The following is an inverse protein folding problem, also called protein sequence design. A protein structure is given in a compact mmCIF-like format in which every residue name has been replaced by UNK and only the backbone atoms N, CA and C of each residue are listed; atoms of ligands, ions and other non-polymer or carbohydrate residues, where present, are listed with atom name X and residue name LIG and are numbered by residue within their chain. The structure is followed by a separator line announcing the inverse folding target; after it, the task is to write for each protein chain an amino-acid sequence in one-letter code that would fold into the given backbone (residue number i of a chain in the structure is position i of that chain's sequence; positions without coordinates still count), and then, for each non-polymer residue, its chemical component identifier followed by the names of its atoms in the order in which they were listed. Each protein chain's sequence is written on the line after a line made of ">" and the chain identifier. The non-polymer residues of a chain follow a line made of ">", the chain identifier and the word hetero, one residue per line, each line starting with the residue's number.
data_IF_365087554938
#
_entry.id   IF_365087554938
#
_cell.length_a   1.000
_cell.length_b   1.000
_cell.length_c   1.000
_cell.angle_alpha   90.00
_cell.angle_beta   90.00
_cell.angle_gamma   90.00
#
_symmetry.space_group_name_H-M   'P 1'
#
loop_
_entity.id
_entity.type
_entity.pdbx_description
1 polymer ?
#
# COMPACT_ATOMS: atom_id res chain seq x y z
N UNK A 1 9.30 -2.81 28.48
CA UNK A 1 8.50 -1.80 27.23
C UNK A 1 8.05 -1.90 25.65
N UNK A 2 9.04 -2.66 25.17
CA UNK A 2 8.09 -3.13 23.84
C UNK A 2 7.25 -4.27 24.57
N UNK A 3 7.50 -5.33 24.92
CA UNK A 3 6.40 -6.38 25.42
C UNK A 3 4.92 -6.31 25.92
N UNK A 4 4.96 -4.42 26.10
CA UNK A 4 3.20 -4.18 26.64
C UNK A 4 2.74 -3.42 25.38
N UNK A 5 3.43 -3.12 24.41
CA UNK A 5 3.10 -2.09 23.60
C UNK A 5 1.88 -3.06 22.10
N UNK A 6 1.11 -2.44 21.51
CA UNK A 6 0.34 -3.41 20.82
C UNK A 6 1.21 -3.13 19.37
N UNK A 7 1.64 -2.06 18.87
CA UNK A 7 2.41 -1.81 17.93
C UNK A 7 3.95 -1.04 17.97
N UNK A 8 4.70 -1.74 17.56
CA UNK A 8 6.54 -0.77 17.60
C UNK A 8 6.54 -0.07 16.58
N UNK A 9 7.01 1.07 16.30
CA UNK A 9 7.40 2.15 15.49
C UNK A 9 8.68 2.01 15.33
N UNK A 10 9.76 2.14 14.81
CA UNK A 10 11.27 2.12 14.86
C UNK A 10 11.51 3.25 13.90
N UNK A 11 12.40 4.21 14.00
CA UNK A 11 13.06 5.38 13.21
C UNK A 11 14.25 4.83 12.60
N UNK A 12 14.56 4.09 11.83
CA UNK A 12 16.04 3.55 11.12
C UNK A 12 16.82 5.31 10.54
N UNK A 13 18.07 5.10 10.89
CA UNK A 13 18.81 5.79 10.07
C UNK A 13 20.59 5.31 9.62
N UNK A 14 20.49 4.85 8.17
CA UNK A 14 21.48 4.61 7.63
C UNK A 14 21.82 2.73 8.61
N UNK A 15 20.55 1.89 8.98
CA UNK A 15 20.62 1.09 9.55
C UNK A 15 21.73 0.00 9.20
N UNK A 16 22.26 -0.08 7.84
CA UNK A 16 23.29 -0.45 7.36
C UNK A 16 24.56 -0.41 7.57
N UNK A 17 24.49 1.17 7.86
CA UNK A 17 26.23 0.98 8.63
C UNK A 17 26.39 1.13 9.74
N UNK A 18 25.09 0.55 10.41
CA UNK A 18 25.71 0.64 12.06
C UNK A 18 24.33 -0.88 12.55
N UNK A 19 25.62 -1.86 12.52
CA UNK A 19 25.02 -3.32 12.74
C UNK A 19 24.15 -3.38 14.50
N UNK A 20 24.11 -2.45 15.29
CA UNK A 20 23.53 -2.61 16.19
C UNK A 20 21.97 -2.22 15.79
N UNK A 21 22.19 -1.24 15.33
CA UNK A 21 20.54 -0.86 14.53
C UNK A 21 20.02 -1.86 13.80
N UNK A 22 20.97 -2.24 12.91
CA UNK A 22 20.25 -3.71 12.25
C UNK A 22 19.77 -4.75 13.51
N UNK A 23 20.32 -5.33 14.11
CA UNK A 23 20.85 -6.77 14.90
C UNK A 23 19.41 -5.85 16.19
N UNK A 24 19.00 -4.86 16.53
CA UNK A 24 18.04 -3.91 17.26
C UNK A 24 16.83 -4.48 16.04
N UNK A 25 16.71 -3.80 14.99
CA UNK A 25 15.09 -3.96 14.15
C UNK A 25 15.35 -5.42 14.09
N UNK A 26 16.05 -6.60 13.60
CA UNK A 26 16.12 -7.59 13.41
C UNK A 26 15.74 -8.23 15.01
N UNK A 27 15.58 -8.07 15.67
CA UNK A 27 14.97 -8.94 17.08
C UNK A 27 13.81 -8.43 17.75
N UNK A 28 13.58 -6.97 16.89
CA UNK A 28 12.44 -6.58 17.42
C UNK A 28 11.18 -7.38 16.01
N UNK A 29 11.48 -7.46 14.95
CA UNK A 29 11.05 -7.93 13.84
C UNK A 29 10.64 -9.63 13.95
N UNK A 30 11.21 -10.16 14.94
CA UNK A 30 11.32 -11.96 15.73
C UNK A 30 9.75 -11.58 16.91
N UNK A 31 9.63 -10.29 16.94
CA UNK A 31 8.92 -10.60 18.38
C UNK A 31 7.34 -10.16 17.13
N UNK A 32 6.24 -11.08 17.80
CA UNK A 32 4.86 -11.47 17.10
C UNK A 32 4.21 -10.02 17.37
N UNK A 33 4.67 -8.96 17.02
CA UNK A 33 3.88 -7.51 16.94
C UNK A 33 4.28 -7.22 15.67
N UNK A 34 3.24 -6.22 15.26
CA UNK A 34 3.39 -5.21 14.03
C UNK A 34 4.20 -4.42 14.58
N UNK A 35 5.76 -4.24 13.37
CA UNK A 35 6.75 -3.18 13.31
C UNK A 35 6.88 -2.23 12.21
N UNK A 36 6.42 -1.07 12.69
CA UNK A 36 6.55 0.04 11.11
C UNK A 36 7.97 0.42 11.34
N UNK A 37 8.55 0.40 10.56
CA UNK A 37 9.34 0.85 10.30
C UNK A 37 9.08 2.52 9.22
N UNK A 38 10.34 3.20 10.33
CA UNK A 38 10.59 4.83 9.32
C UNK A 38 11.69 5.02 9.22
N UNK A 39 12.34 5.02 7.69
CA UNK A 39 13.67 5.18 7.08
C UNK A 39 13.79 6.58 7.03
N UNK A 40 14.62 7.26 7.81
CA UNK A 40 14.68 8.67 8.00
C UNK A 40 16.04 9.13 6.63
N UNK A 41 16.91 8.49 6.34
CA UNK A 41 17.43 8.75 5.44
C UNK A 41 17.91 8.18 4.24
N UNK A 42 18.47 6.87 4.09
CA UNK A 42 18.58 6.17 3.09
C UNK A 42 17.69 5.25 3.36
N UNK A 43 16.88 5.05 1.47
CA UNK A 43 15.98 4.20 1.29
C UNK A 43 16.42 2.83 1.44
N UNK A 44 17.85 2.59 1.00
CA UNK A 44 18.06 1.20 1.29
C UNK A 44 18.13 0.14 2.31
N UNK A 45 17.69 1.00 3.74
CA UNK A 45 17.04 0.51 4.79
C UNK A 45 15.74 -0.46 4.92
N UNK A 46 15.00 0.28 3.69
CA UNK A 46 13.64 -0.72 3.42
C UNK A 46 14.19 -1.65 2.97
N UNK A 47 14.99 -2.17 2.26
CA UNK A 47 15.69 -3.60 1.20
C UNK A 47 15.93 -4.25 2.45
N UNK A 48 16.65 -3.99 3.40
CA UNK A 48 17.22 -4.72 4.50
C UNK A 48 15.83 -5.35 5.65
N UNK A 49 14.76 -4.99 5.49
CA UNK A 49 13.97 -5.09 6.39
C UNK A 49 12.96 -5.56 5.52
N UNK A 50 12.33 -6.06 4.58
CA UNK A 50 11.53 -6.68 3.81
C UNK A 50 10.32 -7.38 4.97
N UNK A 51 10.76 -7.63 5.94
CA UNK A 51 9.51 -8.44 7.10
C UNK A 51 8.65 -7.19 7.52
N UNK A 52 9.34 -6.22 7.98
CA UNK A 52 8.58 -5.35 8.68
C UNK A 52 7.02 -4.95 8.19
N UNK A 53 5.95 -4.97 8.88
CA UNK A 53 4.38 -5.19 8.50
C UNK A 53 3.90 -3.39 7.27
N UNK A 54 5.16 -2.28 7.86
CA UNK A 54 5.00 -1.44 7.24
C UNK A 54 6.58 -0.55 7.22
N UNK A 55 6.40 -0.21 5.64
CA UNK A 55 7.59 0.75 5.88
C UNK A 55 7.32 2.45 5.09
N UNK A 56 7.97 3.19 5.54
CA UNK A 56 7.72 4.98 5.34
C UNK A 56 9.14 4.67 5.70
N UNK A 57 9.67 5.91 4.35
CA UNK A 57 10.46 6.39 3.92
C UNK A 57 10.51 8.20 3.83
N UNK A 58 11.45 8.64 4.43
CA UNK A 58 10.84 10.37 4.68
C UNK A 58 11.80 10.75 3.80
N UNK A 59 13.54 10.53 3.69
CA UNK A 59 14.25 10.78 2.96
C UNK A 59 15.21 12.02 3.93
N UNK A 60 14.71 12.76 4.90
CA UNK A 60 15.25 13.80 5.61
C UNK A 60 14.62 13.53 7.31
N UNK A 61 15.39 13.42 8.23
CA UNK A 61 15.99 13.72 9.82
C UNK A 61 14.88 14.57 10.58
N UNK A 62 14.61 15.48 9.49
CA UNK A 62 13.74 16.85 10.33
C UNK A 62 12.79 16.78 10.86
N UNK A 63 12.38 17.37 11.65
CA UNK A 63 10.77 17.72 12.04
C UNK A 63 9.56 17.61 11.54
N UNK A 64 9.91 18.34 10.09
CA UNK A 64 8.91 17.98 9.37
C UNK A 64 8.52 17.20 8.92
N UNK A 65 9.78 16.07 8.21
CA UNK A 65 9.51 15.32 7.62
C UNK A 65 8.67 13.80 8.67
N UNK A 66 9.54 14.07 9.72
CA UNK A 66 8.72 12.81 10.68
C UNK A 66 7.29 13.28 11.28
N UNK A 67 7.08 14.55 11.01
CA UNK A 67 5.58 15.01 11.35
C UNK A 67 4.87 14.79 10.25
N UNK A 68 4.88 14.66 8.96
CA UNK A 68 4.48 14.01 7.75
C UNK A 68 4.62 12.65 7.79
N UNK A 69 5.01 12.10 8.62
CA UNK A 69 5.22 10.50 8.37
C UNK A 69 4.10 10.47 9.61
N UNK A 70 4.14 10.36 10.79
CA UNK A 70 3.38 10.41 11.75
C UNK A 70 1.76 11.10 11.37
N UNK A 71 1.87 12.02 10.23
CA UNK A 71 0.08 12.76 10.10
C UNK A 71 -0.15 11.16 9.11
N UNK A 72 1.10 10.34 8.24
CA UNK A 72 0.55 9.62 7.08
C UNK A 72 -0.21 8.52 8.10
N UNK A 73 0.53 7.78 9.70
CA UNK A 73 -0.01 6.96 10.20
C UNK A 73 -1.11 6.94 10.70
N UNK A 74 -1.15 8.25 11.43
CA UNK A 74 -2.53 8.44 12.25
C UNK A 74 -3.99 8.77 10.84
N UNK A 75 -3.63 8.71 9.67
CA UNK A 75 -4.62 8.44 8.57
C UNK A 75 -4.72 7.31 8.36
N UNK A 76 -3.86 6.53 8.08
CA UNK A 76 -3.59 5.23 7.99
C UNK A 76 -4.88 4.07 8.60
N UNK A 77 -4.40 4.48 10.26
CA UNK A 77 -5.72 3.86 11.25
C UNK A 77 -6.44 4.06 11.34
N UNK A 78 -6.87 5.52 10.40
CA UNK A 78 -8.31 5.95 10.15
C UNK A 78 -8.80 5.12 9.21
N UNK A 79 -8.61 4.83 8.20
CA UNK A 79 -8.78 4.30 7.24
C UNK A 79 -8.82 2.30 7.16
N UNK A 80 -8.02 2.02 8.43
CA UNK A 80 -8.39 0.55 8.76
C UNK A 80 -9.53 0.27 9.28
N UNK A 81 -10.25 1.22 10.25
CA UNK A 81 -11.00 1.39 11.17
C UNK A 81 -12.67 1.82 9.78
N UNK A 82 -12.03 2.51 9.28
CA UNK A 82 -13.30 2.97 7.61
C UNK A 82 -13.49 1.53 7.28
N UNK A 83 -12.67 0.74 6.59
CA UNK A 83 -12.38 -0.69 6.30
C UNK A 83 -12.83 -1.71 6.78
N UNK A 84 -12.62 -1.98 8.06
CA UNK A 84 -13.31 -2.85 9.30
C UNK A 84 -14.85 -2.59 9.23
N UNK A 85 -15.24 -1.52 9.03
CA UNK A 85 -16.98 -1.24 9.17
C UNK A 85 -17.49 -1.68 7.46
N UNK A 86 -16.67 -1.89 6.49
CA UNK A 86 -17.27 -2.29 5.30
C UNK A 86 -17.26 -4.19 5.35
N UNK A 87 -18.19 -4.38 5.59
CA UNK A 87 -19.31 -4.58 4.60
C UNK A 87 -19.22 -5.05 3.60
N UNK A 88 -17.89 -5.36 2.95
CA UNK A 88 -17.84 -5.15 1.61
C UNK A 88 -17.57 -6.95 0.86
N UNK A 89 -17.48 -7.89 2.04
CA UNK A 89 -17.83 -9.40 1.71
C UNK A 89 -19.19 -9.85 1.65
N UNK A 90 -20.18 -8.93 1.58
CA UNK A 90 -21.40 -9.37 1.37
C UNK A 90 -21.88 -8.82 0.11
N UNK A 91 -21.25 -8.50 -0.90
CA UNK A 91 -21.97 -8.39 -2.41
C UNK A 91 -20.92 -8.63 -3.44
N UNK A 92 -20.28 -9.25 -2.84
CA UNK A 92 -19.58 -10.53 -4.22
C UNK A 92 -20.64 -12.00 -4.22
N UNK A 93 -21.23 -12.45 -3.21
CA UNK A 93 -22.24 -13.87 -2.86
C UNK A 93 -23.74 -13.26 -3.88
N UNK A 94 -23.48 -12.04 -4.02
CA UNK A 94 -25.05 -11.60 -4.66
C UNK A 94 -24.81 -11.51 -6.22
N UNK A 95 -23.70 -11.69 -6.77
CA UNK A 95 -23.35 -11.99 -8.17
C UNK A 95 -22.69 -13.37 -8.79
N UNK A 96 -22.39 -14.32 -7.85
CA UNK A 96 -22.41 -15.74 -8.58
C UNK A 96 -23.46 -16.66 -8.95
N UNK A 97 -24.98 -15.67 -8.60
CA UNK A 97 -26.22 -16.63 -9.03
C UNK A 97 -26.67 -16.07 -10.41
N UNK A 98 -25.54 -15.93 -11.63
CA UNK A 98 -25.91 -15.92 -12.76
C UNK A 98 -26.10 -17.17 -13.60
N UNK A 99 -26.90 -18.18 -13.39
CA UNK A 99 -26.89 -19.70 -14.54
C UNK A 99 -26.21 -19.04 -16.14
N UNK A 100 -25.33 -19.20 -16.59
CA UNK A 100 -25.71 -19.16 -18.38
C UNK A 100 -26.27 -20.81 -18.62
N UNK A 101 -27.22 -21.20 -18.59
CA UNK A 101 -27.59 -22.61 -19.06
C UNK A 101 -27.79 -22.02 -20.39
N UNK A 102 -26.83 -22.49 -21.49
CA UNK A 102 -26.72 -22.13 -22.95
C UNK A 102 -26.36 -23.48 -23.59
N UNK A 103 -27.28 -24.54 -23.89
CA UNK A 103 -26.95 -25.34 -24.70
C UNK A 103 -26.69 -25.08 -26.46
N UNK A 104 -25.59 -24.88 -27.14
CA UNK A 104 -25.44 -24.54 -28.34
C UNK A 104 -25.46 -26.12 -29.44
N UNK A 105 -26.94 -26.34 -29.99
CA UNK A 105 -26.49 -27.23 -30.91
C UNK A 105 -26.20 -26.30 -32.16
N UNK A 106 -24.94 -26.96 -32.89
CA UNK A 106 -25.56 -27.08 -34.60
C UNK A 106 -24.94 -25.88 -35.28
N UNK A 107 -24.11 -25.95 -36.08
CA UNK A 107 -24.33 -25.71 -37.95
C UNK A 107 -23.61 -24.01 -37.97
N UNK A 108 -23.06 -23.63 -39.00
CA UNK A 108 -21.58 -23.83 -39.28
C UNK A 108 -20.83 -22.54 -39.95
N UNK A 109 -19.56 -21.94 -40.32
CA UNK A 109 -19.31 -21.21 -41.46
C UNK A 109 -19.03 -19.67 -40.69
N UNK A 110 -17.64 -18.89 -40.56
CA UNK A 110 -18.03 -17.27 -40.64
C UNK A 110 -17.62 -16.68 -39.39
N UNK A 111 -16.39 -16.47 -39.43
CA UNK A 111 -15.85 -15.37 -39.17
C UNK A 111 -16.33 -15.02 -37.61
N UNK A 112 -15.62 -15.13 -36.65
CA UNK A 112 -15.48 -14.29 -35.35
C UNK A 112 -13.97 -14.71 -34.77
N UNK A 113 -13.14 -13.78 -35.20
CA UNK A 113 -11.76 -14.20 -33.72
C UNK A 113 -12.26 -13.08 -32.71
N UNK A 114 -12.25 -13.76 -31.57
CA UNK A 114 -11.80 -13.68 -30.06
C UNK A 114 -12.48 -11.78 -29.92
N UNK A 115 -12.71 -11.88 -29.16
CA UNK A 115 -13.36 -10.42 -28.60
C UNK A 115 -13.35 -10.85 -27.38
N UNK A 116 -12.90 -11.71 -26.88
CA UNK A 116 -12.67 -11.83 -25.13
C UNK A 116 -11.15 -11.74 -24.86
N UNK A 117 -10.26 -11.26 -25.43
CA UNK A 117 -8.78 -10.59 -25.02
C UNK A 117 -8.83 -9.33 -25.04
N UNK A 118 -9.92 -8.66 -25.34
CA UNK A 118 -9.33 -6.88 -25.35
C UNK A 118 -10.13 -6.46 -24.22
N UNK A 119 -10.72 -7.27 -23.17
CA UNK A 119 -11.68 -6.84 -22.35
C UNK A 119 -10.36 -7.49 -20.80
N UNK A 120 -9.00 -8.07 -21.19
CA UNK A 120 -8.50 -7.79 -19.80
C UNK A 120 -7.58 -7.46 -19.88
N UNK A 121 -6.95 -6.51 -21.04
CA UNK A 121 -5.93 -5.35 -20.62
C UNK A 121 -6.52 -4.39 -20.77
N UNK A 122 -7.57 -3.53 -20.50
CA UNK A 122 -7.83 -2.31 -19.88
C UNK A 122 -7.79 -2.31 -18.77
N UNK A 123 -7.80 -3.39 -18.19
CA UNK A 123 -7.90 -3.52 -16.40
C UNK A 123 -6.52 -2.81 -15.94
N UNK A 124 -5.45 -3.32 -16.74
CA UNK A 124 -4.11 -2.90 -16.39
C UNK A 124 -3.43 -1.70 -16.48
N UNK A 125 -4.46 -1.30 -17.65
CA UNK A 125 -3.67 0.38 -17.82
C UNK A 125 -4.52 1.10 -17.84
N UNK A 126 -5.78 1.11 -16.68
CA UNK A 126 -6.88 2.40 -16.12
C UNK A 126 -6.41 2.91 -14.99
N UNK A 127 -5.23 2.22 -13.88
CA UNK A 127 -4.67 2.64 -12.94
C UNK A 127 -3.76 3.97 -12.82
N UNK A 128 -2.94 4.13 -13.41
CA UNK A 128 -1.83 5.26 -13.26
C UNK A 128 -1.65 6.72 -14.18
N UNK A 129 -2.69 7.14 -14.81
CA UNK A 129 -2.69 8.77 -15.13
C UNK A 129 -3.66 9.45 -14.14
N UNK A 130 -3.46 9.61 -13.39
CA UNK A 130 -4.17 10.73 -12.73
C UNK A 130 -3.52 11.99 -12.67
N UNK A 131 -3.83 12.65 -13.64
CA UNK A 131 -3.10 14.27 -13.98
C UNK A 131 -3.78 15.18 -13.18
N UNK A 132 -3.04 15.40 -12.25
CA UNK A 132 -3.64 16.79 -11.68
C UNK A 132 -2.68 18.02 -12.50
N UNK A 133 -3.36 18.84 -13.16
CA UNK A 133 -3.06 20.13 -13.57
C UNK A 133 -3.61 21.05 -12.56
N UNK A 134 -2.59 21.90 -12.32
CA UNK A 134 -2.90 23.83 -11.79
C UNK A 134 -3.85 23.31 -10.55
N UNK A 135 -2.99 24.38 -9.31
CA UNK A 135 -3.71 25.65 -8.64
C UNK A 135 -2.44 26.52 -9.34
N UNK A 136 -2.21 28.19 -10.07
CA UNK A 136 -1.67 29.14 -9.84
C UNK A 136 -2.14 29.59 -8.36
N UNK A 137 -1.04 30.38 -7.36
CA UNK A 137 -1.59 30.95 -6.78
C UNK A 137 -0.75 32.51 -6.43
N UNK A 138 -0.87 33.31 -6.55
CA UNK A 138 -0.24 34.97 -7.05
C UNK A 138 0.69 35.28 -6.04
N UNK A 139 1.81 36.01 -6.20
CA UNK A 139 2.30 36.83 -5.91
C UNK A 139 1.52 37.75 -4.54
N UNK A 140 2.28 37.76 -3.20
CA UNK A 140 2.51 38.97 -2.42
C UNK A 140 3.67 39.22 -1.95
N UNK A 141 4.32 40.24 -2.24
CA UNK A 141 5.31 41.15 -1.40
C UNK A 141 4.99 41.59 -0.39
N UNK A 142 5.66 41.51 0.16
CA UNK A 142 5.58 43.13 1.68
C UNK A 142 6.88 42.55 2.36
#
# INVERSE_FOLDING_TARGET
>A
MATQAEVIVFCSYDAWKHVQQASLIESLLNQEKPVILITLRDPFDATLFPQADQILITFSPTPHSIQAAADELNLTNLFSIFVSTKRCIKLQRKFGKMNVVGRSKGLPGGIKMKISALLGLAILFGIRKVRRKNSKRPFLSS
#
